data_IF_126303324551
#
_entry.id   IF_126303324551
#
_cell.length_a   1.000
_cell.length_b   1.000
_cell.length_c   1.000
_cell.angle_alpha   90.00
_cell.angle_beta   90.00
_cell.angle_gamma   90.00
#
_symmetry.space_group_name_H-M   'P 1'
#
loop_
_entity.id
_entity.type
_entity.pdbx_description
1 polymer ?
#
# COMPACT_ATOMS: atom_id res chain seq x y z
N UNK A 1 -30.93 8.27 12.86
CA UNK A 1 -29.58 7.94 13.05
C UNK A 1 -29.33 9.67 12.53
N UNK A 2 -28.70 10.48 13.32
CA UNK A 2 -28.16 12.06 13.43
C UNK A 2 -27.95 11.67 11.71
N UNK A 3 -28.71 12.95 10.75
CA UNK A 3 -28.25 13.30 9.35
C UNK A 3 -26.75 13.10 9.34
N UNK A 4 -25.44 13.81 10.18
CA UNK A 4 -24.36 13.69 10.30
C UNK A 4 -23.88 11.93 10.53
N UNK A 5 -24.15 11.18 11.07
CA UNK A 5 -24.05 9.85 10.96
C UNK A 5 -24.61 9.24 9.70
N UNK A 6 -24.99 9.52 8.94
CA UNK A 6 -25.41 8.97 8.03
C UNK A 6 -24.21 9.59 6.40
N UNK A 7 -24.15 10.89 6.66
CA UNK A 7 -22.99 11.06 6.00
C UNK A 7 -21.78 10.60 6.16
N UNK A 8 -21.29 10.46 7.57
CA UNK A 8 -19.78 9.96 8.15
C UNK A 8 -19.65 8.36 7.28
N UNK A 9 -20.94 7.18 7.37
CA UNK A 9 -21.50 5.74 6.43
C UNK A 9 -21.17 6.20 5.06
N UNK A 10 -21.39 7.15 4.56
CA UNK A 10 -21.22 7.02 2.99
C UNK A 10 -20.03 7.18 2.86
N UNK A 11 -18.86 8.06 3.59
CA UNK A 11 -18.22 8.05 3.30
C UNK A 11 -16.91 6.99 3.62
N UNK A 12 -17.45 6.41 4.42
CA UNK A 12 -16.74 4.51 4.80
C UNK A 12 -17.07 3.82 3.53
N UNK A 13 -18.44 3.81 3.10
CA UNK A 13 -18.70 3.10 1.73
C UNK A 13 -18.26 3.22 0.38
N UNK A 14 -17.42 4.87 0.20
CA UNK A 14 -16.74 4.90 -0.76
C UNK A 14 -15.21 4.54 -0.64
N UNK A 15 -14.96 3.52 0.45
CA UNK A 15 -13.54 2.86 0.80
C UNK A 15 -13.73 1.76 -0.07
N UNK A 16 -12.92 1.08 -0.59
CA UNK A 16 -12.79 -0.04 -1.27
C UNK A 16 -10.81 -0.65 -1.34
N UNK A 17 -11.21 -2.14 -0.83
CA UNK A 17 -9.37 -2.61 -0.86
C UNK A 17 -9.33 -3.67 -2.63
N UNK A 18 -10.45 -3.90 -2.64
CA UNK A 18 -10.90 -4.53 -4.03
C UNK A 18 -11.24 -3.78 -5.27
N UNK A 19 -10.51 -2.63 -5.63
CA UNK A 19 -10.89 -1.56 -6.79
C UNK A 19 -11.27 -2.26 -8.41
N UNK A 20 -12.84 -2.15 -8.59
CA UNK A 20 -13.18 -2.99 -9.68
C UNK A 20 -13.21 -1.62 -10.81
N UNK A 21 -12.81 -2.84 -12.63
CA UNK A 21 -12.72 -1.40 -13.28
C UNK A 21 -13.38 -0.73 -13.56
N UNK A 22 -14.76 -0.73 -13.43
CA UNK A 22 -15.97 0.05 -12.92
C UNK A 22 -15.60 1.55 -11.86
N UNK A 23 -14.91 1.39 -11.33
CA UNK A 23 -14.87 2.14 -9.90
C UNK A 23 -14.08 3.42 -10.42
N UNK A 24 -14.41 4.74 -9.90
CA UNK A 24 -13.75 5.97 -10.03
C UNK A 24 -12.52 5.74 -8.72
N UNK A 25 -11.60 5.84 -9.27
CA UNK A 25 -10.39 5.43 -8.38
C UNK A 25 -9.67 7.43 -7.80
N UNK A 26 -10.10 7.69 -6.67
CA UNK A 26 -9.66 9.23 -6.44
C UNK A 26 -8.11 9.00 -6.22
N UNK A 27 -7.82 8.80 -4.74
CA UNK A 27 -6.73 8.54 -4.09
C UNK A 27 -6.93 7.36 -3.55
N UNK A 28 -5.03 6.64 -3.54
CA UNK A 28 -4.76 5.61 -2.40
C UNK A 28 -4.81 6.10 -1.02
N UNK A 29 -4.98 5.34 -0.17
CA UNK A 29 -5.12 5.41 1.55
C UNK A 29 -4.17 4.52 2.04
N UNK A 30 -2.93 4.53 3.01
CA UNK A 30 -1.98 3.39 3.18
C UNK A 30 -2.58 3.29 4.41
N UNK A 31 -3.06 1.73 4.47
CA UNK A 31 -3.64 1.18 5.94
C UNK A 31 -2.60 0.19 6.72
N UNK A 32 -2.59 -0.14 7.50
CA UNK A 32 -1.85 -1.15 8.29
C UNK A 32 -3.03 -1.90 8.87
N UNK A 33 -3.23 -3.03 9.24
CA UNK A 33 -4.13 -3.94 9.65
C UNK A 33 -3.55 -5.32 10.05
N UNK A 34 -4.33 -6.61 10.72
CA UNK A 34 -3.87 -7.76 10.75
C UNK A 34 -4.22 -8.55 9.43
N UNK A 35 -2.98 -9.15 9.21
CA UNK A 35 -3.02 -9.91 7.92
C UNK A 35 -4.25 -10.63 7.24
N UNK A 36 -5.15 -11.32 8.17
CA UNK A 36 -6.22 -11.63 7.93
C UNK A 36 -7.43 -10.98 7.70
N UNK A 37 -7.71 -9.34 7.99
CA UNK A 37 -8.80 -8.48 7.41
C UNK A 37 -8.99 -8.03 6.01
N UNK A 38 -6.77 -8.12 5.74
CA UNK A 38 -6.53 -7.46 4.41
C UNK A 38 -6.71 -8.40 3.50
N UNK A 39 -6.96 -9.85 4.20
CA UNK A 39 -6.59 -10.89 3.10
C UNK A 39 -7.23 -10.76 1.71
N UNK A 40 -7.97 -10.03 1.16
CA UNK A 40 -9.02 -10.10 0.15
C UNK A 40 -8.44 -8.63 -0.73
N UNK A 41 -7.33 -7.93 0.00
CA UNK A 41 -7.01 -6.72 -0.56
C UNK A 41 -5.84 -6.57 -1.55
N UNK A 42 -6.58 -5.99 -3.10
CA UNK A 42 -5.42 -6.63 -4.40
C UNK A 42 -4.23 -6.20 -4.28
N UNK A 43 -3.97 -4.74 -3.42
CA UNK A 43 -2.81 -4.21 -2.93
C UNK A 43 -2.27 -4.53 -1.48
N UNK A 44 -1.74 -5.67 -1.05
CA UNK A 44 -1.33 -6.05 0.08
C UNK A 44 0.68 -6.10 0.35
N UNK A 45 1.14 -5.59 1.08
CA UNK A 45 2.53 -6.55 2.16
C UNK A 45 2.50 -7.09 3.36
N UNK A 46 2.86 -7.98 3.57
CA UNK A 46 3.18 -8.60 4.66
C UNK A 46 4.54 -7.81 5.34
N UNK A 47 3.99 -7.02 6.51
CA UNK A 47 5.17 -6.80 7.27
C UNK A 47 5.25 -7.47 8.56
N UNK A 48 6.34 -7.42 8.42
CA UNK A 48 6.81 -8.53 10.38
C UNK A 48 7.96 -6.99 11.11
N UNK A 49 7.99 -7.08 12.49
CA UNK A 49 9.21 -6.78 12.82
C UNK A 49 10.56 -6.81 12.73
N UNK A 50 11.49 -6.18 12.36
CA UNK A 50 12.69 -6.09 11.61
C UNK A 50 13.41 -5.10 11.34
N UNK A 51 14.58 -4.79 10.84
CA UNK A 51 15.78 -3.79 11.48
C UNK A 51 15.73 -3.08 10.04
N UNK A 52 14.91 -2.49 8.66
CA UNK A 52 14.76 -2.07 7.79
C UNK A 52 13.77 -0.12 8.53
N UNK A 53 14.40 0.09 8.11
CA UNK A 53 13.72 1.66 8.38
C UNK A 53 12.47 1.95 7.52
N UNK A 54 11.58 2.19 8.01
CA UNK A 54 10.51 2.16 7.72
C UNK A 54 10.28 3.43 6.31
N UNK A 55 11.09 4.47 5.95
CA UNK A 55 10.97 4.93 5.02
C UNK A 55 11.59 3.92 3.78
N UNK A 56 12.27 3.64 4.12
CA UNK A 56 12.76 2.65 3.20
C UNK A 56 12.07 1.29 2.76
N UNK A 57 11.26 0.72 3.39
CA UNK A 57 10.48 0.18 3.44
C UNK A 57 9.43 0.28 2.76
N UNK A 58 8.71 1.64 3.03
CA UNK A 58 7.81 2.53 2.27
C UNK A 58 7.88 2.52 1.02
N UNK A 59 8.79 2.85 0.67
CA UNK A 59 9.38 3.17 -0.71
C UNK A 59 9.73 1.16 -1.37
N UNK A 60 9.85 0.67 -1.00
CA UNK A 60 10.00 -0.52 -1.46
C UNK A 60 8.84 -1.31 -1.49
N UNK A 61 7.86 -0.98 -0.64
CA UNK A 61 6.55 -1.59 -0.16
C UNK A 61 5.54 -0.59 -2.27
N UNK A 62 5.58 0.02 -1.78
CA UNK A 62 5.06 1.30 -3.32
C UNK A 62 5.73 1.09 -4.56
N UNK A 63 6.67 0.67 -4.41
CA UNK A 63 7.41 0.31 -5.98
C UNK A 63 7.34 -0.83 -6.21
N UNK A 64 7.16 -1.85 -5.40
CA UNK A 64 6.61 -3.61 -5.25
C UNK A 64 4.98 -3.47 -6.14
N UNK A 65 4.54 -2.87 -4.98
CA UNK A 65 3.00 -2.62 -5.54
C UNK A 65 2.52 -1.95 -7.14
N UNK A 66 3.83 -0.75 -7.02
CA UNK A 66 3.54 -0.49 -8.38
C UNK A 66 3.91 -1.20 -9.90
N UNK A 67 5.17 -2.31 -9.91
CA UNK A 67 6.05 -2.95 -10.76
C UNK A 67 5.03 -4.28 -11.02
N UNK A 68 3.66 -4.44 -10.46
CA UNK A 68 3.11 -5.79 -11.05
C UNK A 68 2.47 -5.92 -12.09
N UNK A 69 2.97 -6.79 -13.02
CA UNK A 69 2.74 -7.27 -14.06
C UNK A 69 0.68 -6.67 -14.37
N UNK A 70 0.30 -6.84 -13.55
CA UNK A 70 -1.24 -6.37 -13.56
C UNK A 70 -2.43 -5.54 -12.69
N UNK A 71 -1.11 -4.63 -12.99
CA UNK A 71 -1.73 -2.91 -12.00
C UNK A 71 -2.11 -2.11 -13.28
N UNK A 72 -3.80 -1.64 -13.39
CA UNK A 72 -4.34 -0.97 -14.56
C UNK A 72 -3.08 0.60 -14.67
N UNK A 73 -3.26 1.38 -15.38
CA UNK A 73 -2.97 2.58 -15.85
C UNK A 73 -3.44 3.71 -14.42
N UNK A 74 -4.36 3.81 -14.33
CA UNK A 74 -5.35 4.24 -12.93
C UNK A 74 -4.79 4.36 -11.40
N UNK A 75 -4.99 2.98 -11.33
CA UNK A 75 -4.34 1.81 -10.39
C UNK A 75 -2.85 2.30 -10.06
N UNK A 76 -2.18 2.27 -11.40
CA UNK A 76 -0.70 2.83 -10.67
C UNK A 76 -0.30 4.15 -10.88
N UNK A 77 -1.11 5.09 -11.27
CA UNK A 77 -1.13 6.64 -10.98
C UNK A 77 -1.46 6.51 -9.69
N UNK A 78 -2.70 6.45 -8.99
CA UNK A 78 -2.69 6.86 -7.47
C UNK A 78 -2.09 6.44 -6.36
N UNK A 79 -1.39 4.95 -6.64
CA UNK A 79 -0.52 4.38 -6.25
C UNK A 79 0.92 4.85 -6.36
N UNK A 80 1.39 6.01 -7.36
CA UNK A 80 2.64 6.57 -7.21
C UNK A 80 2.41 8.15 -6.85
N UNK A 81 1.10 8.69 -6.97
CA UNK A 81 0.88 9.94 -6.32
C UNK A 81 0.89 9.74 -4.65
N UNK A 82 0.65 8.58 -3.98
CA UNK A 82 0.73 8.31 -2.09
C UNK A 82 1.83 9.54 -2.12
N UNK A 83 1.95 9.89 -0.72
CA UNK A 83 2.79 11.00 -0.14
C UNK A 83 3.56 9.47 0.48
N UNK A 84 5.12 9.66 0.34
CA UNK A 84 5.98 8.75 1.03
C UNK A 84 5.31 8.97 2.81
N UNK A 85 5.17 10.47 3.40
CA UNK A 85 5.04 10.39 4.89
C UNK A 85 3.78 9.32 5.54
N UNK A 86 2.53 9.32 4.48
CA UNK A 86 1.83 8.62 4.54
C UNK A 86 1.82 7.35 4.60
N UNK A 87 3.02 6.55 3.48
CA UNK A 87 2.92 5.13 3.91
C UNK A 87 3.78 4.74 5.20
N UNK A 88 5.17 6.03 5.52
CA UNK A 88 5.74 5.80 6.47
C UNK A 88 4.82 5.54 7.61
N UNK A 89 3.90 6.80 7.60
CA UNK A 89 3.10 6.48 9.10
C UNK A 89 2.15 5.28 9.18
N UNK A 90 2.05 4.50 8.00
CA UNK A 90 1.03 3.36 8.17
C UNK A 90 1.89 2.53 8.44
N UNK A 91 3.38 2.38 8.93
CA UNK A 91 3.86 1.48 9.15
C UNK A 91 4.29 0.85 10.78
N UNK A 92 3.82 0.55 11.49
CA UNK A 92 4.22 0.11 13.02
C UNK A 92 5.47 -0.28 13.38
N UNK A 93 6.08 0.40 14.58
CA UNK A 93 7.37 -0.10 15.37
C UNK A 93 8.41 0.89 14.96
N UNK A 94 9.44 0.52 15.26
CA UNK A 94 10.99 1.28 15.00
C UNK A 94 11.00 0.88 13.79
N UNK A 95 11.27 -0.36 13.18
CA UNK A 95 11.76 -1.57 12.19
C UNK A 95 11.37 -2.16 12.22
N UNK A 96 10.76 -2.35 10.79
CA UNK A 96 10.48 -3.48 9.58
C UNK A 96 10.61 -4.20 8.91
N UNK A 97 10.64 -5.47 8.41
CA UNK A 97 11.03 -6.40 7.29
C UNK A 97 9.56 -6.23 6.60
N UNK A 98 9.63 -6.34 5.20
CA UNK A 98 8.52 -6.46 3.99
C UNK A 98 8.96 -8.12 3.68
N UNK A 99 7.70 -8.69 3.52
CA UNK A 99 7.90 -10.07 2.64
C UNK A 99 6.35 -10.30 1.48
N UNK A 100 7.28 -10.18 0.07
CA UNK A 100 6.21 -9.92 -1.17
C UNK A 100 7.27 -11.06 -1.74
N UNK A 101 6.43 -11.42 -2.77
CA UNK A 101 6.72 -12.09 -3.96
C UNK A 101 7.64 -11.00 -4.59
N UNK A 102 8.92 -10.57 -5.46
CA UNK A 102 9.31 -10.15 -6.44
C UNK A 102 10.31 -9.19 -5.69
N UNK A 103 10.42 -9.12 -4.55
CA UNK A 103 11.51 -8.11 -2.97
C UNK A 103 12.65 -8.86 -3.33
N UNK A 104 13.10 -9.88 -3.29
CA UNK A 104 14.42 -10.19 -4.19
C UNK A 104 15.13 -9.85 -5.24
N UNK A 105 14.31 -9.51 -6.25
CA UNK A 105 14.41 -8.80 -7.44
C UNK A 105 14.91 -7.77 -7.34
N UNK A 106 13.86 -7.04 -6.52
CA UNK A 106 13.78 -5.32 -6.42
C UNK A 106 15.20 -5.15 -5.41
N UNK A 107 15.69 -6.22 -4.33
CA UNK A 107 16.93 -5.52 -3.69
C UNK A 107 18.32 -6.12 -4.51
N UNK A 108 18.12 -6.83 -5.48
CA UNK A 108 19.16 -6.91 -6.44
C UNK A 108 19.85 -5.70 -7.28
N UNK A 109 17.98 -5.12 -7.75
CA UNK A 109 18.29 -4.26 -8.86
C UNK A 109 18.89 -3.04 -8.10
N UNK A 110 18.61 -2.53 -6.76
CA UNK A 110 18.72 -1.48 -5.99
C UNK A 110 20.48 -1.66 -6.02
N UNK A 111 20.95 -3.05 -6.01
CA UNK A 111 22.37 -3.47 -5.34
C UNK A 111 23.17 -2.61 -6.34
N UNK A 112 22.76 -3.14 -7.57
CA UNK A 112 23.18 -3.11 -9.27
C UNK A 112 23.61 -1.47 -9.74
N UNK A 113 22.16 -0.62 -9.40
CA UNK A 113 22.53 1.01 -9.41
C UNK A 113 23.13 1.64 -8.77
N UNK A 114 24.07 0.87 -7.32
CA UNK A 114 24.47 1.57 -6.26
C UNK A 114 26.06 1.19 -6.90
N UNK A 115 26.25 0.21 -7.85
CA UNK A 115 27.86 0.15 -8.28
C UNK A 115 27.94 0.97 -9.39
#
# INVERSE_FOLDING_TARGET
LADEDAARLSVLDSLTGIPRPEDVLLFAVPVCGPYNAIQSYKYKVKVTPGTVKKGKAARQALELLTRGSEVPPREREVLRALPEMEAITALVGPGVKLSMPGLQKLKMDEKKTRK
#
